data_IF_723077790574
#
_entry.id   IF_723077790574
#
_cell.length_a   1.000
_cell.length_b   1.000
_cell.length_c   1.000
_cell.angle_alpha   90.00
_cell.angle_beta   90.00
_cell.angle_gamma   90.00
#
_symmetry.space_group_name_H-M   'P 1'
#
loop_
_entity.id
_entity.type
_entity.pdbx_description
1 polymer ?
#
# COMPACT_ATOMS: atom_id res chain seq x y z
N UNK A 1 -24.58 -1.95 3.93
CA UNK A 1 -23.60 -1.25 4.58
C UNK A 1 -22.22 -0.24 3.72
N UNK A 2 -22.31 0.61 4.03
CA UNK A 2 -21.39 1.50 3.24
C UNK A 2 -20.03 1.22 3.54
N UNK A 3 -19.93 0.93 2.49
CA UNK A 3 -17.85 0.81 1.82
C UNK A 3 -16.98 1.43 2.32
N UNK A 4 -16.19 1.83 2.68
CA UNK A 4 -15.01 2.98 2.87
C UNK A 4 -13.56 3.02 2.23
N UNK A 5 -12.73 3.79 1.59
CA UNK A 5 -11.60 3.67 0.68
C UNK A 5 -10.72 3.55 2.49
N UNK A 6 -9.24 2.56 2.30
CA UNK A 6 -8.22 2.94 2.81
C UNK A 6 -7.46 3.86 2.29
N UNK A 7 -6.87 4.85 3.49
CA UNK A 7 -6.24 5.87 3.36
C UNK A 7 -5.03 5.53 2.27
N UNK A 8 -4.52 6.76 1.58
CA UNK A 8 -3.63 6.65 0.77
C UNK A 8 -2.30 5.89 0.74
N UNK A 9 -1.62 5.31 -0.54
CA UNK A 9 -0.47 4.53 -0.28
C UNK A 9 0.71 5.48 0.27
N UNK A 10 0.28 6.90 0.15
CA UNK A 10 1.49 7.71 0.92
C UNK A 10 1.39 8.43 1.78
N UNK A 11 0.43 7.66 2.85
CA UNK A 11 0.26 7.96 4.34
C UNK A 11 1.57 7.05 5.21
N UNK A 12 2.39 8.05 5.69
CA UNK A 12 4.01 7.57 6.37
C UNK A 12 3.47 6.79 7.59
N UNK A 13 3.66 6.08 7.97
CA UNK A 13 4.10 5.61 9.37
C UNK A 13 5.20 5.50 9.88
N UNK A 14 5.73 6.37 10.84
CA UNK A 14 7.40 6.05 11.17
C UNK A 14 8.03 6.52 9.78
N UNK A 15 7.98 7.09 8.65
CA UNK A 15 8.46 7.19 7.74
C UNK A 15 8.18 6.16 6.66
N UNK A 16 7.64 5.12 7.11
CA UNK A 16 7.54 3.92 5.94
C UNK A 16 5.85 4.11 5.03
N UNK A 17 6.06 4.28 4.49
CA UNK A 17 4.68 4.43 3.43
C UNK A 17 4.09 3.20 3.32
N UNK A 18 2.95 3.07 2.83
CA UNK A 18 2.00 2.04 2.46
C UNK A 18 1.63 1.01 3.62
N UNK A 19 2.68 0.80 4.92
CA UNK A 19 1.86 0.23 6.08
C UNK A 19 0.86 0.71 6.59
N UNK A 20 0.32 1.78 6.70
CA UNK A 20 -0.98 2.36 7.38
C UNK A 20 -2.18 1.93 6.54
N UNK A 21 -1.78 2.16 5.09
CA UNK A 21 -3.13 1.57 3.83
C UNK A 21 -3.73 0.10 3.90
N UNK A 22 -1.81 -1.03 4.73
CA UNK A 22 -2.10 -1.74 4.48
C UNK A 22 -3.05 -2.88 5.81
N UNK A 23 -2.76 -1.69 7.04
CA UNK A 23 -3.78 -1.72 7.93
C UNK A 23 -5.10 -1.70 8.36
N UNK A 24 -5.60 -0.61 7.51
CA UNK A 24 -6.89 0.14 7.08
C UNK A 24 -7.49 -1.10 6.23
N UNK A 25 -7.06 -1.70 5.05
CA UNK A 25 -7.53 -2.60 4.02
C UNK A 25 -7.79 -3.39 5.50
N UNK A 26 -7.11 -4.17 6.09
CA UNK A 26 -7.22 -5.40 7.07
C UNK A 26 -8.42 -5.05 8.08
N UNK A 27 -8.23 -3.71 8.81
CA UNK A 27 -9.67 -2.94 9.45
C UNK A 27 -11.04 -3.12 8.61
N UNK A 28 -10.90 -2.62 7.51
CA UNK A 28 -12.48 -2.32 6.92
C UNK A 28 -12.26 -3.36 6.30
N UNK A 29 -12.03 -4.79 6.14
CA UNK A 29 -11.75 -6.05 5.50
C UNK A 29 -12.95 -6.69 7.11
N UNK A 30 -12.69 -6.73 7.76
CA UNK A 30 -12.75 -7.45 9.22
C UNK A 30 -14.26 -6.35 9.58
N UNK A 31 -14.76 -5.62 8.85
CA UNK A 31 -15.69 -4.56 9.58
C UNK A 31 -16.82 -5.07 8.17
N UNK A 32 -16.21 -5.66 6.97
CA UNK A 32 -17.03 -5.28 6.06
C UNK A 32 -17.66 -4.69 5.07
N UNK A 33 -16.33 -3.31 5.35
CA UNK A 33 -16.54 -1.90 4.82
C UNK A 33 -15.79 -1.90 3.43
N UNK A 34 -14.67 -2.97 3.37
CA UNK A 34 -13.56 -2.83 2.37
C UNK A 34 -14.59 -2.78 0.89
N UNK A 35 -14.55 -2.29 -0.23
CA UNK A 35 -15.38 -2.34 -1.23
C UNK A 35 -14.56 -3.44 -2.14
N UNK A 36 -15.21 -4.25 -3.07
CA UNK A 36 -14.80 -5.12 -4.02
C UNK A 36 -13.80 -4.98 -4.85
N UNK A 37 -12.87 -5.88 -5.25
CA UNK A 37 -11.48 -5.32 -6.47
C UNK A 37 -10.63 -4.85 -5.22
N UNK A 38 -10.40 -4.83 -4.03
CA UNK A 38 -9.29 -4.90 -3.23
C UNK A 38 -9.14 -6.23 -3.45
N UNK A 39 -7.43 -6.07 -3.00
CA UNK A 39 -6.60 -7.25 -2.64
C UNK A 39 -5.94 -7.29 -1.29
N UNK A 40 -6.15 -8.17 -0.58
CA UNK A 40 -5.11 -8.19 0.70
C UNK A 40 -4.75 -9.36 0.65
N UNK A 41 -3.59 -9.63 1.71
CA UNK A 41 -2.94 -10.79 1.71
C UNK A 41 -1.75 -10.81 0.84
N UNK A 42 -1.42 -12.35 1.26
CA UNK A 42 -0.20 -12.63 0.57
C UNK A 42 0.04 -13.72 -0.59
N UNK A 43 -1.12 -14.49 -1.35
CA UNK A 43 -1.74 -15.14 -1.93
C UNK A 43 -0.74 -14.68 -3.35
N UNK A 44 -1.03 -13.60 -3.82
CA UNK A 44 -0.11 -12.88 -5.03
C UNK A 44 0.93 -12.52 -4.42
N UNK A 45 2.47 -12.81 -4.75
CA UNK A 45 3.59 -12.29 -4.07
C UNK A 45 4.58 -11.17 -4.73
N UNK A 46 3.30 -10.38 -5.54
CA UNK A 46 3.50 -8.82 -6.13
C UNK A 46 2.93 -8.32 -5.42
N UNK A 47 1.67 -8.30 -5.24
CA UNK A 47 0.96 -7.59 -4.40
C UNK A 47 1.93 -6.48 -3.58
N UNK A 48 1.45 -5.82 -3.03
CA UNK A 48 2.33 -4.97 -1.84
C UNK A 48 2.26 -4.83 -0.52
N UNK A 49 0.90 -5.85 -0.26
CA UNK A 49 0.34 -6.26 1.20
C UNK A 49 1.81 -7.82 1.47
N UNK A 50 1.55 -8.56 0.34
CA UNK A 50 2.88 -9.82 0.21
C UNK A 50 4.57 -8.61 0.33
N UNK A 51 4.47 -7.90 -0.58
CA UNK A 51 5.88 -7.18 -0.40
C UNK A 51 6.24 -6.63 1.03
N UNK A 52 5.08 -5.71 1.97
CA UNK A 52 5.16 -4.95 2.82
C UNK A 52 5.57 -6.17 3.92
N UNK A 53 4.89 -7.60 3.92
CA UNK A 53 4.59 -8.76 4.48
C UNK A 53 5.94 -8.90 5.12
N UNK A 54 7.00 -9.58 3.63
CA UNK A 54 8.27 -9.64 3.84
C UNK A 54 9.01 -9.02 3.88
N UNK A 55 8.69 -7.61 3.47
CA UNK A 55 9.83 -6.59 4.07
C UNK A 55 9.70 -6.35 5.76
N UNK A 56 8.65 -6.35 6.25
CA UNK A 56 8.63 -6.68 7.87
C UNK A 56 9.11 -8.00 8.51
N UNK A 57 9.55 -9.02 7.50
CA UNK A 57 9.38 -10.08 8.14
C UNK A 57 8.35 -11.06 9.18
N UNK A 58 7.54 -10.67 8.31
CA UNK A 58 6.02 -10.98 9.13
C UNK A 58 5.40 -12.19 8.92
N UNK A 59 4.40 -12.93 10.03
CA UNK A 59 3.50 -13.64 9.55
C UNK A 59 1.96 -12.98 8.78
N UNK A 60 1.53 -13.01 7.75
CA UNK A 60 0.56 -12.01 7.22
C UNK A 60 -0.82 -12.30 8.56
N UNK A 61 -1.01 -13.08 8.89
CA UNK A 61 -2.50 -13.72 9.64
C UNK A 61 -2.13 -13.08 10.78
N UNK A 62 -0.82 -13.21 11.62
CA UNK A 62 -0.61 -12.75 13.28
C UNK A 62 -0.35 -10.97 13.13
N UNK A 63 0.15 -10.44 11.96
CA UNK A 63 -0.51 -9.15 11.66
C UNK A 63 -1.68 -8.71 11.78
N UNK A 64 -2.61 -9.39 11.14
CA UNK A 64 -4.35 -9.66 10.92
C UNK A 64 -4.88 -9.51 11.99
N UNK A 65 -4.11 -10.55 13.15
CA UNK A 65 -4.90 -10.58 14.62
C UNK A 65 -4.07 -9.59 15.87
N UNK A 66 -3.22 -9.06 15.27
CA UNK A 66 -2.48 -7.75 15.94
C UNK A 66 -3.12 -6.76 15.82
N UNK A 67 -3.55 -6.38 14.50
CA UNK A 67 -4.33 -5.10 13.96
C UNK A 67 -5.13 -5.08 14.60
N UNK A 68 -6.29 -5.84 14.63
CA UNK A 68 -7.82 -5.87 15.16
C UNK A 68 -7.59 -5.36 16.36
N UNK A 69 -6.55 -5.94 17.42
CA UNK A 69 -6.06 -5.66 19.01
C UNK A 69 -6.75 -4.36 19.16
N UNK A 70 -6.24 -3.34 18.09
CA UNK A 70 -6.40 -2.13 18.30
C UNK A 70 -4.87 -1.49 18.57
N UNK A 71 -5.02 -0.07 18.94
CA UNK A 71 -3.92 0.81 18.92
C UNK A 71 -3.58 1.13 17.80
N UNK A 72 -2.20 2.51 17.67
CA UNK A 72 -2.00 2.91 16.74
C UNK A 72 -1.41 2.58 15.46
N UNK A 73 -1.46 3.18 14.84
CA UNK A 73 -0.67 2.33 13.67
C UNK A 73 0.88 2.60 14.10
N UNK A 74 1.53 3.42 14.87
CA UNK A 74 2.95 3.62 15.04
C UNK A 74 3.23 2.28 16.29
N UNK A 75 2.10 1.65 17.10
CA UNK A 75 2.33 0.95 17.83
C UNK A 75 2.23 -0.29 17.49
N UNK A 76 1.31 -0.53 16.54
CA UNK A 76 1.26 -1.94 15.42
C UNK A 76 2.64 -1.93 14.91
N UNK A 77 2.99 -0.67 14.64
CA UNK A 77 4.36 -0.80 13.63
C UNK A 77 5.71 -1.10 14.70
N UNK A 78 5.82 -1.15 15.48
CA UNK A 78 6.80 -1.05 16.65
C UNK A 78 6.57 -2.71 17.27
N UNK A 79 5.41 -3.02 17.34
CA UNK A 79 5.42 -4.45 17.52
C UNK A 79 5.96 -5.58 16.50
N UNK A 80 5.56 -4.78 15.17
CA UNK A 80 5.76 -5.83 14.02
C UNK A 80 7.77 -5.57 13.95
N UNK A 81 8.16 -4.57 14.39
CA UNK A 81 9.53 -4.50 14.44
C UNK A 81 10.25 -5.48 15.14
N UNK A 82 9.34 -5.82 16.29
CA UNK A 82 9.93 -6.19 17.57
C UNK A 82 9.23 -7.96 17.03
N UNK A 83 8.15 -8.40 16.41
CA UNK A 83 8.08 -9.60 16.37
C UNK A 83 8.69 -10.19 14.65
N UNK A 84 9.18 -9.29 13.75
CA UNK A 84 9.50 -10.19 12.84
C UNK A 84 10.56 -9.00 12.69
N UNK A 85 11.17 -7.97 11.75
CA UNK A 85 12.52 -6.97 11.91
C UNK A 85 12.60 -6.09 12.11
N UNK A 86 13.50 -4.93 11.98
CA UNK A 86 13.12 -3.42 12.38
C UNK A 86 14.15 -3.55 10.86
N UNK A 87 13.47 -2.11 9.39
CA UNK A 87 14.28 -2.16 8.95
C UNK A 87 15.40 -1.02 9.04
N UNK A 88 16.58 -0.55 8.54
CA UNK A 88 17.22 0.01 8.55
C UNK A 88 16.76 1.72 7.92
N UNK A 89 17.07 2.92 8.67
CA UNK A 89 16.89 3.99 7.52
C UNK A 89 16.76 4.31 6.37
N UNK A 90 18.09 3.34 5.50
CA UNK A 90 18.27 3.12 4.29
C UNK A 90 17.44 2.33 3.44
N UNK A 91 17.05 1.06 4.39
CA UNK A 91 16.09 0.16 4.03
C UNK A 91 14.67 0.52 3.86
N UNK A 92 14.33 1.73 4.47
CA UNK A 92 12.89 2.20 4.42
C UNK A 92 12.94 3.68 3.57
N UNK A 93 14.15 4.04 3.17
CA UNK A 93 14.42 4.81 2.27
C UNK A 93 14.47 3.96 0.65
N UNK A 94 14.90 2.97 0.67
CA UNK A 94 14.69 2.06 -0.40
C UNK A 94 13.24 1.62 -0.75
N UNK A 95 12.60 1.32 0.40
CA UNK A 95 11.48 0.61 0.29
C UNK A 95 10.33 1.67 -0.24
N UNK A 96 10.53 3.24 0.00
CA UNK A 96 9.67 4.02 0.15
C UNK A 96 9.84 4.49 -1.60
N UNK A 97 10.79 4.53 -1.98
CA UNK A 97 11.50 4.87 -3.57
C UNK A 97 11.00 3.97 -4.66
N UNK A 98 11.12 2.68 -3.92
CA UNK A 98 10.22 1.55 -4.94
C UNK A 98 9.03 1.87 -5.05
N UNK A 99 8.42 1.88 -4.12
CA UNK A 99 6.76 2.12 -4.06
C UNK A 99 6.40 3.38 -4.59
N UNK A 100 7.03 4.49 -4.42
CA UNK A 100 6.35 5.90 -5.75
C UNK A 100 6.71 5.73 -6.77
N UNK A 101 7.68 4.63 -7.48
CA UNK A 101 7.65 4.54 -8.52
C UNK A 101 7.59 3.32 -9.46
N UNK A 102 7.10 2.77 -8.53
CA UNK A 102 6.50 1.49 -9.34
C UNK A 102 5.24 1.32 -10.59
N UNK A 103 5.50 1.00 -11.75
CA UNK A 103 5.07 1.22 -12.55
C UNK A 103 5.16 1.83 -13.37
N UNK A 104 6.36 3.15 -13.23
CA UNK A 104 7.47 4.36 -13.98
C UNK A 104 8.16 3.51 -14.51
N UNK A 105 8.97 3.06 -15.85
CA UNK A 105 9.81 2.46 -16.21
C UNK A 105 10.16 1.26 -15.90
N UNK A 106 9.04 0.31 -15.54
CA UNK A 106 9.56 -1.10 -14.99
C UNK A 106 8.63 -2.01 -15.82
N UNK A 107 8.73 -3.39 -14.87
CA UNK A 107 8.23 -4.39 -15.27
C UNK A 107 6.79 -4.78 -15.09
N UNK A 108 6.22 -3.65 -14.26
CA UNK A 108 5.12 -3.17 -13.60
C UNK A 108 4.01 -1.88 -15.07
N UNK A 109 5.30 -1.75 -15.88
CA UNK A 109 4.63 -0.66 -16.41
C UNK A 109 3.31 -0.70 -17.45
N UNK A 110 3.20 -2.44 -17.99
CA UNK A 110 2.61 -2.58 -19.26
C UNK A 110 0.74 -2.73 -18.53
N UNK A 111 1.01 -3.56 -17.14
CA UNK A 111 -0.02 -4.10 -16.39
C UNK A 111 -0.66 -2.62 -15.94
N UNK A 112 0.12 -1.53 -15.68
CA UNK A 112 -0.45 -0.03 -15.20
C UNK A 112 -0.94 0.67 -16.29
N UNK A 113 -0.27 0.39 -17.14
CA UNK A 113 -1.37 1.11 -18.44
C UNK A 113 -2.31 0.48 -18.99
N UNK A 114 -2.37 -0.67 -18.65
CA UNK A 114 -4.12 -1.57 -19.17
C UNK A 114 -4.88 -1.66 -17.89
N UNK A 115 -4.18 -1.11 -16.50
CA UNK A 115 -5.44 -1.18 -15.52
C UNK A 115 -5.95 0.72 -15.58
N UNK A 116 -4.96 1.48 -16.06
CA UNK A 116 -5.83 2.72 -16.43
C UNK A 116 -6.37 3.10 -17.25
N UNK A 117 -6.04 2.14 -18.40
CA UNK A 117 -7.00 2.22 -19.40
C UNK A 117 -8.49 1.41 -19.15
N UNK A 118 -8.45 0.47 -18.59
CA UNK A 118 -10.18 -0.27 -17.70
C UNK A 118 -10.67 1.03 -16.06
N UNK A 119 -9.86 1.64 -16.00
CA UNK A 119 -10.39 2.47 -14.94
C UNK A 119 -10.83 3.60 -15.60
N UNK A 120 -10.67 3.95 -17.11
CA UNK A 120 -11.36 5.07 -17.91
C UNK A 120 -10.39 6.16 -17.96
N UNK A 121 -9.02 5.95 -17.74
CA UNK A 121 -7.94 6.95 -17.18
C UNK A 121 -6.42 6.75 -18.12
N UNK A 122 -7.01 6.36 -19.10
CA UNK A 122 -6.25 6.01 -20.54
C UNK A 122 -5.16 7.33 -20.81
N UNK A 123 -6.04 8.42 -20.86
CA UNK A 123 -5.61 9.73 -21.60
C UNK A 123 -4.73 10.23 -20.46
N UNK A 124 -4.68 10.08 -19.30
CA UNK A 124 -4.16 10.87 -18.04
C UNK A 124 -2.73 10.91 -17.90
N UNK A 125 -1.99 11.89 -18.48
CA UNK A 125 -0.35 11.50 -18.26
C UNK A 125 -0.18 11.69 -16.99
N UNK A 126 -0.93 12.34 -15.70
CA UNK A 126 -0.63 12.57 -14.33
C UNK A 126 -0.58 11.30 -13.31
N UNK A 127 -1.09 10.35 -13.84
CA UNK A 127 -1.11 8.95 -13.46
C UNK A 127 0.45 8.24 -13.97
N UNK A 128 1.32 8.12 -13.21
CA UNK A 128 2.34 7.59 -14.21
C UNK A 128 3.00 6.03 -12.97
N UNK A 129 2.35 5.89 -11.73
CA UNK A 129 2.56 4.91 -11.13
C UNK A 129 1.05 4.19 -10.74
N UNK A 130 1.67 3.23 -9.68
CA UNK A 130 0.45 2.17 -8.94
C UNK A 130 0.05 3.01 -7.88
N UNK A 131 0.81 3.62 -7.49
CA UNK A 131 0.43 4.65 -6.33
C UNK A 131 -0.38 5.63 -6.52
N UNK A 132 -0.20 6.79 -7.88
CA UNK A 132 -0.99 7.97 -8.53
C UNK A 132 -2.37 6.64 -9.10
N UNK A 133 -2.14 5.57 -9.57
CA UNK A 133 -3.06 5.07 -9.58
C UNK A 133 -4.63 4.94 -9.00
N UNK A 134 -4.13 4.05 -7.72
CA UNK A 134 -4.91 3.72 -6.69
C UNK A 134 -5.43 5.47 -5.67
N UNK A 135 -4.59 6.87 -6.20
CA UNK A 135 -5.15 7.78 -5.26
C UNK A 135 -6.18 8.42 -6.51
N UNK A 136 -5.94 8.32 -7.74
CA UNK A 136 -7.27 8.51 -8.86
C UNK A 136 -8.49 7.98 -8.41
N UNK A 137 -8.22 6.38 -8.28
CA UNK A 137 -9.10 5.50 -8.52
C UNK A 137 -10.25 6.11 -7.21
N UNK A 138 -9.44 6.14 -6.09
CA UNK A 138 -9.90 6.62 -4.47
C UNK A 138 -10.55 7.82 -4.90
N UNK A 139 -10.74 8.95 -5.53
CA UNK A 139 -10.71 10.47 -5.67
C UNK A 139 -10.02 11.50 -5.65
N UNK A 140 -9.00 10.92 -5.29
CA UNK A 140 -7.40 11.95 -4.80
C UNK A 140 -7.01 12.14 -6.19
N UNK A 141 -6.08 13.83 -5.97
CA UNK A 141 -5.50 14.42 -7.64
C UNK A 141 -4.37 13.26 -6.87
N UNK A 142 -3.47 12.90 -7.98
CA UNK A 142 -2.28 12.17 -8.21
C UNK A 142 -1.16 13.40 -7.92
N UNK A 143 0.05 12.84 -7.18
CA UNK A 143 1.19 13.92 -6.95
C UNK A 143 2.04 14.24 -8.09
N UNK A 144 2.16 15.56 -7.97
CA UNK A 144 3.49 15.68 -9.21
C UNK A 144 4.83 14.83 -8.59
N UNK A 145 5.75 14.77 -9.74
CA UNK A 145 6.60 13.77 -9.59
C UNK A 145 7.72 14.89 -9.25
N UNK A 146 8.38 14.25 -8.19
CA UNK A 146 9.45 14.91 -7.42
C UNK A 146 11.01 14.23 -7.74
N UNK A 147 11.92 14.97 -8.34
CA UNK A 147 12.90 14.59 -8.99
C UNK A 147 14.29 15.18 -7.89
N UNK A 148 13.66 15.40 -6.65
CA UNK A 148 14.82 16.14 -5.92
C UNK A 148 15.29 15.04 -4.41
#
# INVERSE_FOLDING_TARGET
MQTQTPCSDYVETKGLIYFARMLDKIRLKAAGKLPPGYFTGVEDPTHFDARCTRFLGLNYDELVDRTLKGGSDEEILEWCFARGRRPSEEEISIWNAFLRKRGWRDEASEELAESKKEAGFGNRDDIQTWLDLHDAEEGRTPRPFSYG
#
